data_IF_968246758067
#
_entry.id   IF_968246758067
#
_cell.length_a   1.000
_cell.length_b   1.000
_cell.length_c   1.000
_cell.angle_alpha   90.00
_cell.angle_beta   90.00
_cell.angle_gamma   90.00
#
_symmetry.space_group_name_H-M   'P 1'
#
loop_
_entity.id
_entity.type
_entity.pdbx_description
1 polymer ?
#
# COMPACT_ATOMS: atom_id res chain seq x y z
N UNK A 1 -6.40 1.88 23.69
CA UNK A 1 -6.30 2.87 22.37
C UNK A 1 -6.01 2.14 21.30
N UNK A 2 -5.76 2.91 20.46
CA UNK A 2 -5.35 2.34 19.22
C UNK A 2 -3.38 1.87 19.33
N UNK A 3 -3.28 0.89 18.30
CA UNK A 3 -1.60 0.41 18.68
C UNK A 3 -1.08 0.88 17.47
N UNK A 4 -1.63 1.09 16.25
CA UNK A 4 -0.99 1.55 15.29
C UNK A 4 -1.69 1.63 14.13
N UNK A 5 -1.00 2.12 12.80
CA UNK A 5 -1.96 2.53 11.67
C UNK A 5 -1.42 1.70 10.42
N UNK A 6 -2.89 1.58 9.50
CA UNK A 6 -2.66 0.50 8.45
C UNK A 6 -2.66 1.16 7.35
N UNK A 7 -2.16 0.92 6.84
CA UNK A 7 -2.01 1.76 4.87
C UNK A 7 -1.86 0.52 4.10
N UNK A 8 -3.13 0.80 2.80
CA UNK A 8 -2.75 0.24 1.58
C UNK A 8 -2.13 1.00 0.69
N UNK A 9 -0.84 0.75 -0.23
CA UNK A 9 -0.47 1.02 -1.35
C UNK A 9 -0.16 0.55 -2.40
N UNK A 10 -0.13 1.16 -3.94
CA UNK A 10 -0.20 -0.29 -4.85
C UNK A 10 1.45 -0.25 -4.62
N UNK A 11 2.05 -2.08 -5.21
CA UNK A 11 3.27 -2.09 -4.52
C UNK A 11 4.53 -1.49 -5.62
N UNK A 12 4.23 -1.76 -6.87
CA UNK A 12 4.77 -0.96 -7.48
C UNK A 12 5.08 0.69 -7.39
N UNK A 13 4.59 1.23 -6.47
CA UNK A 13 5.17 2.58 -6.65
C UNK A 13 6.27 2.31 -4.99
N UNK A 14 7.70 2.18 -5.34
CA UNK A 14 8.26 2.04 -4.98
C UNK A 14 9.03 3.33 -4.08
N UNK A 15 8.96 3.96 -4.85
CA UNK A 15 9.52 5.72 -4.14
C UNK A 15 8.83 6.23 -3.12
N UNK A 16 7.16 6.29 -3.48
CA UNK A 16 5.96 5.94 -2.38
C UNK A 16 6.19 5.04 -0.95
N UNK A 17 6.47 4.32 -1.70
CA UNK A 17 7.04 3.14 -0.17
C UNK A 17 7.88 3.54 0.96
N UNK A 18 8.93 3.51 0.07
CA UNK A 18 10.36 3.94 0.27
C UNK A 18 9.93 5.60 1.15
N UNK A 19 9.31 6.34 0.67
CA UNK A 19 8.81 7.13 1.06
C UNK A 19 7.91 7.42 2.83
N UNK A 20 6.97 6.01 2.51
CA UNK A 20 6.55 5.60 4.04
C UNK A 20 7.08 5.45 4.82
N UNK A 21 8.29 4.57 4.72
CA UNK A 21 9.09 3.81 5.61
C UNK A 21 9.98 5.19 6.61
N UNK A 22 10.23 5.66 5.41
CA UNK A 22 11.16 6.72 6.36
C UNK A 22 10.18 7.50 7.00
N UNK A 23 8.96 7.23 7.31
CA UNK A 23 7.88 7.93 8.40
C UNK A 23 7.55 6.76 9.26
N UNK A 24 8.43 6.04 9.41
CA UNK A 24 8.22 4.57 10.27
C UNK A 24 7.10 3.69 9.80
N UNK A 25 6.19 3.75 8.85
CA UNK A 25 6.11 2.25 8.55
C UNK A 25 6.80 1.21 8.06
N UNK A 26 6.20 0.03 7.61
CA UNK A 26 7.13 -1.23 7.41
C UNK A 26 6.30 -1.89 6.42
N UNK A 27 6.63 -2.30 5.70
CA UNK A 27 5.95 -3.38 4.62
C UNK A 27 5.81 -4.41 5.49
N UNK A 28 4.42 -5.45 5.57
CA UNK A 28 4.39 -6.47 6.09
C UNK A 28 4.46 -7.85 4.97
N UNK A 29 4.76 -7.15 3.78
CA UNK A 29 4.33 -8.58 2.90
C UNK A 29 2.91 -8.97 2.87
N UNK A 30 2.09 -8.40 3.52
CA UNK A 30 0.74 -9.18 2.88
C UNK A 30 0.53 -8.08 1.89
N UNK A 31 -0.55 -8.56 0.61
CA UNK A 31 -0.60 -7.85 -0.55
C UNK A 31 -1.99 -8.44 -0.56
N UNK A 32 -3.31 -7.78 -1.72
CA UNK A 32 -4.32 -7.86 -1.68
C UNK A 32 -4.46 -7.38 -3.30
N UNK A 33 -4.93 -8.41 -4.13
CA UNK A 33 -5.45 -7.90 -5.80
C UNK A 33 -6.03 -6.15 -5.73
N UNK A 34 -5.40 -5.72 -7.30
CA UNK A 34 -5.85 -4.54 -7.36
C UNK A 34 -7.13 -4.57 -8.33
N UNK A 35 -8.24 -3.93 -7.60
CA UNK A 35 -9.64 -4.09 -8.33
C UNK A 35 -9.62 -3.82 -9.71
N UNK A 36 -8.94 -4.21 -10.89
CA UNK A 36 -9.65 -4.68 -12.62
C UNK A 36 -10.92 -3.85 -12.83
N UNK A 37 -11.15 -3.19 -13.39
CA UNK A 37 -12.29 -2.99 -13.97
C UNK A 37 -13.06 -1.68 -13.15
N UNK A 38 -12.56 -1.74 -12.02
CA UNK A 38 -13.74 -0.74 -11.22
C UNK A 38 -12.80 0.88 -11.31
N UNK A 39 -13.97 1.47 -12.21
CA UNK A 39 -13.79 2.92 -12.64
C UNK A 39 -13.14 3.78 -11.40
N UNK A 40 -13.86 3.64 -10.10
CA UNK A 40 -13.26 4.65 -9.18
C UNK A 40 -12.20 4.58 -8.95
N UNK A 41 -11.19 3.64 -9.33
CA UNK A 41 -9.31 3.32 -9.31
C UNK A 41 -9.00 3.68 -10.28
N UNK A 42 -9.65 4.55 -11.82
CA UNK A 42 -8.53 4.80 -12.64
C UNK A 42 -8.63 3.81 -13.68
N UNK A 43 -8.30 4.01 -14.81
CA UNK A 43 -8.23 3.21 -15.62
C UNK A 43 -6.57 2.78 -15.63
N UNK A 44 -6.24 1.29 -15.35
CA UNK A 44 -4.94 0.85 -14.84
C UNK A 44 -4.15 0.64 -16.30
N UNK A 45 -2.98 1.13 -16.19
CA UNK A 45 -1.92 1.01 -17.35
C UNK A 45 -1.18 -0.06 -17.14
N UNK A 46 -1.33 -1.33 -16.22
CA UNK A 46 -0.67 -2.25 -16.53
C UNK A 46 -1.61 -3.29 -15.54
N UNK A 47 -1.13 -4.51 -15.61
CA UNK A 47 -2.01 -6.08 -14.89
C UNK A 47 -1.81 -6.64 -14.27
N UNK A 48 -0.42 -6.16 -13.35
CA UNK A 48 0.31 -6.72 -12.20
C UNK A 48 0.15 -5.89 -11.25
N UNK A 49 -0.74 -4.79 -10.93
CA UNK A 49 -1.05 -4.02 -9.70
C UNK A 49 -1.31 -4.94 -8.53
N UNK A 50 -1.00 -4.69 -7.59
CA UNK A 50 -1.27 -5.59 -6.47
C UNK A 50 -1.26 -4.12 -5.03
N UNK A 51 -2.08 -4.25 -4.19
CA UNK A 51 -2.06 -3.55 -2.85
C UNK A 51 -0.91 -4.67 -2.30
N UNK A 52 -0.32 -3.75 -1.83
CA UNK A 52 0.91 -4.13 -0.57
C UNK A 52 0.28 -3.32 1.14
N UNK A 53 0.10 -3.76 2.05
CA UNK A 53 0.25 -3.72 3.62
C UNK A 53 1.14 -3.13 4.15
N UNK A 54 0.86 -1.95 4.17
CA UNK A 54 2.01 -0.98 5.33
C UNK A 54 1.69 -0.83 6.53
N UNK A 55 2.69 -0.83 8.15
CA UNK A 55 2.01 -0.57 9.02
C UNK A 55 2.84 0.30 9.84
N UNK A 56 2.48 1.26 10.46
CA UNK A 56 3.16 1.85 11.65
C UNK A 56 2.71 1.89 13.16
N UNK A 57 3.23 1.81 13.94
CA UNK A 57 3.15 1.60 15.50
C UNK A 57 3.03 2.92 15.63
N UNK A 58 1.72 3.23 16.61
CA UNK A 58 1.68 4.53 17.84
C UNK A 58 1.85 4.42 18.72
N UNK A 59 3.79 4.26 18.62
CA UNK A 59 4.05 4.45 20.54
C UNK A 59 4.26 5.94 20.86
#
# INVERSE_FOLDING_TARGET
GVTEMHMTVISVREDLIAWYERRGYRRTGETTPFPYGDERFGIPQRDDLRFELLVKPLV
#
